data_IF_495107386807
#
_entry.id   IF_495107386807
#
_cell.length_a   1.000
_cell.length_b   1.000
_cell.length_c   1.000
_cell.angle_alpha   90.00
_cell.angle_beta   90.00
_cell.angle_gamma   90.00
#
_symmetry.space_group_name_H-M   'P 1'
#
loop_
_entity.id
_entity.type
_entity.pdbx_description
1 polymer ?
#
# COMPACT_ATOMS: atom_id res chain seq x y z
N UNK A 1 -12.49 30.74 20.32
CA UNK A 1 -13.96 31.31 20.26
C UNK A 1 -14.43 30.36 19.71
N UNK A 2 -15.46 29.88 20.92
CA UNK A 2 -16.78 28.91 20.76
C UNK A 2 -17.54 29.02 19.79
N UNK A 3 -18.13 28.18 18.58
CA UNK A 3 -18.54 28.59 17.63
C UNK A 3 -19.96 28.02 18.42
N UNK A 4 -21.05 28.54 18.06
CA UNK A 4 -22.22 28.70 18.45
C UNK A 4 -23.15 27.77 17.79
N UNK A 5 -23.72 26.71 18.44
CA UNK A 5 -24.70 25.51 17.50
C UNK A 5 -26.19 26.50 17.24
N UNK A 6 -26.43 26.14 16.10
CA UNK A 6 -27.08 26.48 15.70
C UNK A 6 -28.92 25.86 16.18
N UNK A 7 -29.79 26.16 17.17
CA UNK A 7 -31.03 25.74 17.38
C UNK A 7 -32.23 25.78 15.93
N UNK A 8 -32.87 24.97 15.45
CA UNK A 8 -33.36 24.79 14.30
C UNK A 8 -34.97 23.91 15.00
N UNK A 9 -35.88 25.38 15.64
CA UNK A 9 -37.26 24.71 16.09
C UNK A 9 -38.29 24.51 15.17
N UNK A 10 -38.51 22.86 15.03
CA UNK A 10 -39.75 22.73 14.24
C UNK A 10 -40.43 21.72 15.19
N UNK A 11 -41.95 22.50 15.41
CA UNK A 11 -42.77 21.80 15.96
C UNK A 11 -43.84 21.54 14.80
N UNK A 12 -44.18 20.50 15.71
CA UNK A 12 -45.80 19.70 15.83
C UNK A 12 -45.70 18.54 16.67
N UNK A 13 -46.75 18.71 17.59
CA UNK A 13 -47.34 17.90 18.59
C UNK A 13 -46.73 17.06 19.49
N UNK A 14 -45.94 17.77 20.82
CA UNK A 14 -46.78 17.19 22.09
C UNK A 14 -44.89 16.04 22.03
N UNK A 15 -43.84 16.08 21.73
CA UNK A 15 -43.01 15.22 23.17
C UNK A 15 -41.63 15.84 22.23
N UNK A 16 -40.80 16.94 23.08
CA UNK A 16 -39.70 17.50 22.98
C UNK A 16 -38.63 16.41 23.32
N UNK A 17 -38.43 15.52 22.25
CA UNK A 17 -37.20 14.60 22.02
C UNK A 17 -35.66 15.59 21.76
N UNK A 18 -35.00 15.97 22.60
CA UNK A 18 -33.76 16.47 22.46
C UNK A 18 -33.04 15.76 22.18
N UNK A 19 -32.50 15.96 20.57
CA UNK A 19 -31.54 15.08 19.69
C UNK A 19 -30.39 15.99 20.04
N UNK A 20 -29.84 15.68 20.87
CA UNK A 20 -28.51 16.36 21.50
C UNK A 20 -27.56 15.50 20.11
N UNK A 21 -27.02 16.11 18.71
CA UNK A 21 -26.26 15.86 18.01
C UNK A 21 -25.01 15.84 18.67
N UNK A 22 -24.39 14.76 19.16
CA UNK A 22 -23.15 14.35 19.32
C UNK A 22 -22.33 14.95 18.19
N UNK A 23 -21.25 15.83 18.22
CA UNK A 23 -20.38 15.84 17.50
C UNK A 23 -19.45 14.99 16.84
N UNK A 24 -19.62 14.25 15.77
CA UNK A 24 -18.82 13.36 15.25
C UNK A 24 -17.06 13.90 15.56
N UNK A 25 -17.03 12.62 15.76
CA UNK A 25 -15.18 12.97 15.97
C UNK A 25 -14.65 13.51 14.56
N UNK A 26 -14.40 15.26 14.51
CA UNK A 26 -13.26 15.35 13.44
C UNK A 26 -12.42 14.36 12.80
N UNK A 27 -12.76 13.94 11.57
CA UNK A 27 -11.14 12.91 11.39
C UNK A 27 -10.17 13.73 11.68
N UNK A 28 -9.14 13.39 12.34
CA UNK A 28 -7.96 13.79 12.64
C UNK A 28 -7.48 15.00 11.37
N UNK A 29 -7.64 16.36 11.61
CA UNK A 29 -6.59 17.13 10.15
C UNK A 29 -5.88 16.25 9.95
N UNK A 30 -6.17 16.43 8.32
CA UNK A 30 -5.14 16.08 7.85
C UNK A 30 -3.93 17.41 7.68
N UNK A 31 -2.97 16.55 8.00
CA UNK A 31 -1.69 17.28 7.94
C UNK A 31 -1.73 17.61 7.06
N UNK A 32 -1.17 18.40 6.42
CA UNK A 32 -1.11 18.79 3.94
C UNK A 32 0.13 17.87 4.18
N UNK A 33 0.38 16.83 4.59
CA UNK A 33 0.77 15.67 4.22
C UNK A 33 0.80 15.91 2.56
N UNK A 34 2.34 15.85 2.18
CA UNK A 34 2.31 15.62 1.22
C UNK A 34 2.24 14.18 0.00
N UNK A 35 1.28 14.52 -0.84
CA UNK A 35 0.41 13.49 -1.78
C UNK A 35 1.00 12.46 -1.62
N UNK A 36 0.51 10.87 -1.41
CA UNK A 36 1.55 9.85 -1.64
C UNK A 36 0.17 8.96 -2.13
N UNK A 37 0.93 8.30 -3.50
CA UNK A 37 0.15 6.93 -3.90
C UNK A 37 -0.09 5.98 -3.21
N UNK A 38 -0.70 5.12 -3.71
CA UNK A 38 -0.16 3.63 -3.41
C UNK A 38 0.01 2.79 -4.75
N UNK A 39 0.53 1.96 -4.86
CA UNK A 39 1.28 1.01 -5.60
C UNK A 39 1.52 -0.31 -5.22
N UNK A 40 0.55 -1.51 -5.77
CA UNK A 40 0.75 -2.83 -5.38
C UNK A 40 1.05 -3.67 -6.64
N UNK A 41 2.42 -4.40 -6.39
CA UNK A 41 3.11 -5.22 -7.49
C UNK A 41 2.36 -6.35 -7.51
N UNK A 42 1.55 -6.77 -8.34
CA UNK A 42 0.60 -8.27 -8.72
C UNK A 42 0.85 -8.78 -10.20
N UNK A 43 2.19 -8.78 -10.45
CA UNK A 43 2.18 -8.94 -12.27
C UNK A 43 3.12 -11.01 -12.13
N UNK A 44 3.75 -10.84 -10.59
CA UNK A 44 4.76 -11.85 -10.81
C UNK A 44 4.23 -12.91 -11.37
N UNK A 45 5.13 -14.30 -11.22
CA UNK A 45 4.58 -15.56 -12.04
C UNK A 45 4.36 -16.58 -11.11
N UNK A 46 4.70 -16.23 -9.74
CA UNK A 46 4.54 -17.51 -8.65
C UNK A 46 5.20 -18.60 -8.95
N UNK A 47 6.64 -18.70 -9.63
CA UNK A 47 7.41 -20.08 -10.08
C UNK A 47 7.66 -20.85 -9.07
N UNK A 48 7.29 -20.83 -7.61
CA UNK A 48 7.36 -21.74 -6.68
C UNK A 48 6.41 -22.07 -6.17
N UNK A 49 5.57 -21.90 -6.49
CA UNK A 49 4.31 -22.48 -6.38
C UNK A 49 3.80 -23.40 -7.54
N UNK A 50 4.52 -23.84 -8.45
CA UNK A 50 4.50 -24.59 -9.24
C UNK A 50 3.49 -24.03 -10.19
N UNK A 51 2.40 -24.56 -10.33
CA UNK A 51 1.15 -23.96 -11.60
C UNK A 51 0.13 -23.01 -11.09
N UNK A 52 0.42 -22.64 -9.64
CA UNK A 52 -0.52 -21.77 -8.93
C UNK A 52 -0.14 -20.74 -8.84
N UNK A 53 -0.85 -19.64 -8.77
CA UNK A 53 -0.71 -18.23 -8.41
C UNK A 53 -1.02 -17.71 -7.09
N UNK A 54 0.47 -17.68 -6.65
CA UNK A 54 0.28 -17.09 -4.98
C UNK A 54 -0.58 -16.00 -4.61
N UNK A 55 -0.71 -15.34 -5.35
CA UNK A 55 -1.48 -14.22 -5.00
C UNK A 55 -3.21 -14.50 -5.25
N UNK A 56 -3.54 -15.23 -5.53
CA UNK A 56 -5.30 -15.82 -5.99
C UNK A 56 -5.35 -16.77 -4.66
N UNK A 57 -4.62 -17.51 -4.15
CA UNK A 57 -4.32 -18.49 -2.91
C UNK A 57 -5.25 -17.86 -1.42
N UNK A 58 -6.05 -18.94 -1.16
CA UNK A 58 -6.72 -18.23 0.12
C UNK A 58 -5.93 -17.57 1.48
N UNK A 59 -6.29 -16.90 1.95
CA UNK A 59 -5.17 -16.11 3.13
C UNK A 59 -6.67 -15.44 3.93
N UNK A 60 -6.77 -15.87 5.01
CA UNK A 60 -8.27 -15.72 5.77
C UNK A 60 -9.19 -15.85 5.33
N UNK A 61 -9.89 -16.78 4.16
CA UNK A 61 -10.62 -16.69 3.58
C UNK A 61 -10.84 -15.90 1.95
N UNK A 62 -10.28 -15.04 1.77
CA UNK A 62 -10.13 -14.33 0.68
C UNK A 62 -8.75 -14.33 -0.09
N UNK A 63 -8.73 -14.10 -1.22
CA UNK A 63 -7.06 -14.20 -2.09
C UNK A 63 -6.30 -13.34 -1.38
N UNK A 64 -5.00 -14.02 -1.79
CA UNK A 64 -3.81 -13.04 -1.02
C UNK A 64 -3.51 -11.62 -1.05
N UNK A 65 -3.52 -11.32 -2.67
CA UNK A 65 -3.52 -9.85 -2.97
C UNK A 65 -4.30 -9.43 -2.34
N UNK A 66 -5.91 -9.66 -2.05
CA UNK A 66 -6.46 -8.17 -1.55
C UNK A 66 -6.22 -7.93 -0.62
N UNK A 67 -5.36 -8.99 0.72
CA UNK A 67 -5.19 -7.88 1.91
C UNK A 67 -4.14 -7.19 1.56
N UNK A 68 -3.20 -7.10 0.67
CA UNK A 68 -2.23 -6.06 0.33
C UNK A 68 -2.96 -5.13 -0.05
N UNK A 69 -4.17 -4.97 -1.06
CA UNK A 69 -4.52 -4.13 -1.61
C UNK A 69 -5.45 -3.02 -0.46
N UNK A 70 -6.16 -3.64 0.09
CA UNK A 70 -7.24 -3.42 1.21
C UNK A 70 -6.81 -2.77 2.05
N UNK A 71 -5.20 -3.39 2.38
CA UNK A 71 -4.16 -1.92 3.36
C UNK A 71 -4.49 -0.92 3.08
N UNK A 72 -3.62 -0.67 1.86
CA UNK A 72 -3.36 0.33 0.58
C UNK A 72 -4.28 1.34 1.15
N UNK A 73 -5.53 0.84 0.59
CA UNK A 73 -7.05 1.10 0.69
C UNK A 73 -7.30 1.81 1.85
N UNK A 74 -6.97 1.01 3.10
CA UNK A 74 -7.75 2.03 4.25
C UNK A 74 -6.58 2.59 4.82
N UNK A 75 -5.13 2.99 3.86
CA UNK A 75 -4.21 3.91 4.38
C UNK A 75 -4.44 5.04 4.29
N UNK A 76 -3.46 6.02 4.60
CA UNK A 76 -3.59 7.43 3.70
C UNK A 76 -2.98 7.56 2.42
N UNK A 77 -3.15 6.31 1.60
CA UNK A 77 -2.37 6.38 -0.16
C UNK A 77 -3.41 6.67 -0.86
N UNK A 78 -2.98 7.33 -1.66
CA UNK A 78 -4.81 7.60 -2.63
C UNK A 78 -3.98 8.40 -3.81
N UNK A 79 -4.02 8.07 -5.13
CA UNK A 79 -4.64 6.72 -5.20
C UNK A 79 -4.25 5.69 -5.23
N UNK A 80 -4.74 4.14 -5.48
CA UNK A 80 -4.10 2.92 -5.71
C UNK A 80 -4.77 2.37 -6.73
N UNK A 81 -2.90 2.30 -7.38
CA UNK A 81 -2.56 1.74 -8.28
C UNK A 81 -2.21 0.07 -8.03
N UNK A 82 -2.93 -0.99 -8.95
CA UNK A 82 -2.23 -2.52 -9.33
C UNK A 82 -1.90 -3.00 -10.18
N UNK A 83 -0.27 -3.30 -10.31
CA UNK A 83 0.09 -3.56 -11.70
C UNK A 83 -0.30 -5.23 -11.80
N UNK A 84 -0.99 -5.90 -12.90
CA UNK A 84 -0.74 -6.99 -13.53
C UNK A 84 0.05 -7.18 -14.11
N UNK A 85 0.08 -8.36 -14.64
CA UNK A 85 0.46 -9.20 -15.48
C UNK A 85 0.21 -11.08 -15.49
N UNK A 86 0.99 -11.51 -15.19
CA UNK A 86 0.74 -13.02 -15.35
C UNK A 86 -0.77 -13.07 -14.58
N UNK A 87 -1.35 -13.89 -15.17
CA UNK A 87 -3.40 -14.45 -15.07
C UNK A 87 -3.56 -13.09 -14.63
N UNK A 88 -3.80 -11.84 -15.70
CA UNK A 88 -4.07 -10.42 -15.14
C UNK A 88 -5.90 -10.65 -15.05
N UNK A 89 -6.41 -11.77 -15.78
CA UNK A 89 -7.88 -11.74 -15.64
C UNK A 89 -8.02 -12.05 -14.44
N UNK A 90 -7.56 -12.98 -13.90
CA UNK A 90 -8.15 -13.72 -12.70
C UNK A 90 -7.90 -12.95 -11.30
N UNK A 91 -6.49 -11.72 -11.49
CA UNK A 91 -6.05 -10.94 -10.69
C UNK A 91 -7.32 -9.66 -10.20
N UNK A 92 -7.54 -9.28 -11.71
CA UNK A 92 -9.15 -8.67 -12.03
C UNK A 92 -9.94 -8.58 -11.04
N UNK A 93 -10.25 -10.19 -11.54
CA UNK A 93 -11.19 -10.54 -10.88
C UNK A 93 -11.71 -11.01 -8.64
N UNK A 94 -10.39 -11.22 -8.53
CA UNK A 94 -10.22 -11.30 -7.15
C UNK A 94 -9.92 -9.64 -6.19
N UNK A 95 -9.64 -8.55 -7.12
CA UNK A 95 -10.14 -7.25 -6.63
C UNK A 95 -11.26 -6.96 -7.28
N UNK A 96 -12.20 -7.68 -7.67
CA UNK A 96 -13.42 -6.35 -7.78
C UNK A 96 -14.04 -6.02 -7.03
N UNK A 97 -14.64 -4.75 -7.00
CA UNK A 97 -15.32 -4.02 -5.97
C UNK A 97 -14.64 -3.07 -4.81
N UNK A 98 -13.23 -3.17 -5.32
CA UNK A 98 -12.53 -2.44 -5.06
C UNK A 98 -12.33 -1.37 -5.61
N UNK A 99 -11.88 -0.10 -5.08
CA UNK A 99 -11.52 1.13 -5.92
C UNK A 99 -10.08 1.47 -6.02
N UNK A 100 -9.92 0.37 -7.38
CA UNK A 100 -8.42 0.34 -7.38
C UNK A 100 -8.01 0.92 -8.95
N UNK A 101 -7.01 1.26 -9.26
CA UNK A 101 -6.54 1.79 -10.68
C UNK A 101 -5.88 0.52 -10.90
N UNK A 102 -6.18 -0.82 -12.03
CA UNK A 102 -5.12 -2.04 -12.59
C UNK A 102 -4.89 -1.45 -13.71
N UNK A 103 -3.27 -1.73 -13.67
CA UNK A 103 -2.62 -1.40 -14.78
C UNK A 103 -1.47 -2.94 -15.35
N UNK A 104 -2.02 -3.40 -16.38
CA UNK A 104 -1.37 -4.33 -17.43
C UNK A 104 0.49 -4.03 -17.57
N UNK A 105 0.93 -4.51 -17.02
CA UNK A 105 2.69 -5.03 -17.93
C UNK A 105 2.48 -6.06 -18.35
N UNK A 106 2.65 -5.84 -20.12
CA UNK A 106 2.43 -7.15 -20.91
C UNK A 106 4.10 -7.83 -20.46
N UNK A 107 5.47 -7.14 -20.10
CA UNK A 107 6.70 -7.40 -20.02
C UNK A 107 7.10 -7.80 -18.60
N UNK A 108 6.09 -8.37 -18.04
CA UNK A 108 6.14 -8.69 -16.45
C UNK A 108 7.43 -9.95 -16.30
N UNK A 109 7.24 -10.55 -17.06
CA UNK A 109 8.49 -11.60 -17.38
C UNK A 109 9.94 -11.18 -17.08
N UNK A 110 10.14 -9.64 -17.34
CA UNK A 110 11.31 -9.12 -17.89
C UNK A 110 12.31 -8.85 -16.56
N UNK A 111 11.28 -8.89 -15.17
CA UNK A 111 11.58 -8.88 -13.68
C UNK A 111 10.57 -7.66 -13.48
N UNK A 112 11.35 -7.33 -12.31
CA UNK A 112 10.30 -6.46 -11.07
C UNK A 112 9.93 -5.41 -11.49
N UNK A 113 11.27 -4.84 -12.21
CA UNK A 113 11.69 -3.25 -12.56
C UNK A 113 10.95 -2.69 -13.52
N UNK A 114 10.37 -3.95 -14.62
CA UNK A 114 9.39 -3.29 -15.61
C UNK A 114 7.63 -3.01 -14.75
N UNK A 115 7.59 -3.75 -13.78
CA UNK A 115 6.20 -3.63 -13.15
C UNK A 115 6.04 -2.51 -12.31
N UNK A 116 7.49 -2.09 -12.18
CA UNK A 116 7.38 -1.10 -11.32
C UNK A 116 7.42 0.34 -12.21
N UNK A 117 7.63 0.56 -13.33
CA UNK A 117 7.96 1.48 -14.60
C UNK A 117 6.43 1.62 -14.60
N UNK A 118 5.87 0.50 -15.17
CA UNK A 118 4.22 0.85 -15.34
C UNK A 118 3.67 1.56 -14.75
N UNK A 119 3.77 0.91 -12.91
CA UNK A 119 3.14 1.42 -12.16
C UNK A 119 3.44 3.08 -11.59
N UNK A 120 5.16 3.30 -12.01
CA UNK A 120 5.12 5.19 -11.86
C UNK A 120 4.71 5.52 -12.75
N UNK A 121 4.60 5.43 -14.18
CA UNK A 121 3.58 5.79 -15.16
C UNK A 121 2.51 6.41 -14.92
N UNK A 122 1.74 5.47 -14.25
CA UNK A 122 0.23 5.59 -14.04
C UNK A 122 -0.30 6.62 -12.98
N UNK A 123 0.98 6.74 -11.94
CA UNK A 123 0.58 7.45 -10.79
C UNK A 123 0.39 9.67 -11.44
N UNK A 124 -0.72 9.82 -10.75
CA UNK A 124 -0.95 11.22 -10.91
C UNK A 124 0.54 12.14 -10.65
N UNK A 125 0.25 13.24 -11.52
CA UNK A 125 1.20 14.47 -11.76
C UNK A 125 1.80 14.94 -10.12
N UNK A 126 0.23 14.83 -9.40
CA UNK A 126 0.26 15.84 -8.30
C UNK A 126 1.09 15.10 -7.20
N UNK A 127 1.15 13.72 -7.29
CA UNK A 127 1.71 12.61 -6.59
C UNK A 127 3.46 12.63 -6.25
N UNK A 128 3.83 13.67 -4.65
CA UNK A 128 4.76 13.28 -4.29
C UNK A 128 5.72 12.25 -3.95
N UNK A 129 4.91 11.37 -3.75
CA UNK A 129 5.75 9.75 -3.46
C UNK A 129 4.78 8.74 -3.58
N UNK A 130 5.24 7.62 -3.77
CA UNK A 130 4.70 6.51 -4.11
C UNK A 130 4.92 5.34 -2.77
N UNK A 131 3.92 4.59 -1.92
CA UNK A 131 4.07 2.97 -1.28
C UNK A 131 3.61 2.46 -2.07
N UNK A 132 5.12 1.76 -2.43
CA UNK A 132 5.33 0.57 -3.12
C UNK A 132 5.04 -0.74 -2.28
N UNK A 133 4.34 -1.76 -2.50
CA UNK A 133 3.77 -2.59 -1.68
C UNK A 133 4.25 -4.00 -2.27
N UNK A 134 4.38 -5.11 -2.31
CA UNK A 134 4.19 -6.48 -2.76
C UNK A 134 2.86 -7.25 -2.34
N UNK A 135 2.26 -8.04 -3.52
CA UNK A 135 1.01 -8.23 -3.58
C UNK A 135 0.51 -9.40 -2.51
N UNK A 136 1.96 -10.49 -1.91
CA UNK A 136 2.69 -11.39 -1.29
C UNK A 136 2.69 -11.12 0.14
N UNK A 137 2.41 -9.85 0.59
CA UNK A 137 2.66 -9.24 2.11
C UNK A 137 1.85 -9.06 2.37
N UNK A 138 0.03 -10.22 2.92
CA UNK A 138 -0.98 -10.22 2.98
C UNK A 138 -1.01 -9.52 5.03
N UNK A 139 -0.04 -9.46 5.43
CA UNK A 139 0.52 -9.35 6.95
C UNK A 139 0.60 -7.42 7.23
N UNK A 140 0.52 -7.00 5.97
CA UNK A 140 1.38 -5.24 6.44
C UNK A 140 -0.07 -4.66 6.19
N UNK A 141 -0.28 -3.99 7.72
CA UNK A 141 -1.18 -3.36 8.01
C UNK A 141 -1.24 -1.60 7.41
N UNK A 142 -2.28 -0.91 7.25
CA UNK A 142 -2.81 0.14 6.80
C UNK A 142 -1.71 1.29 7.86
N UNK A 143 -1.59 0.87 9.47
CA UNK A 143 -0.94 1.52 10.18
C UNK A 143 0.98 1.58 9.64
N UNK A 144 1.06 0.59 9.01
CA UNK A 144 2.86 0.55 8.49
C UNK A 144 2.76 1.53 7.35
N UNK A 145 1.70 1.21 6.84
CA UNK A 145 2.09 2.42 5.41
C UNK A 145 1.87 4.07 5.79
N UNK A 146 1.00 4.02 6.84
CA UNK A 146 0.62 5.45 7.09
C UNK A 146 2.05 5.56 8.29
N UNK A 147 2.48 5.51 8.75
CA UNK A 147 3.63 5.52 9.53
C UNK A 147 4.64 5.90 8.45
N UNK A 148 4.92 5.37 7.40
CA UNK A 148 6.05 5.43 6.05
C UNK A 148 5.66 6.99 5.66
N UNK A 149 4.57 7.35 5.21
CA UNK A 149 3.87 8.34 5.14
C UNK A 149 4.04 9.98 5.99
N UNK A 150 3.70 9.42 7.08
CA UNK A 150 4.10 10.55 8.03
C UNK A 150 5.63 10.62 8.21
N UNK A 151 6.43 9.90 7.90
CA UNK A 151 7.95 10.27 8.47
C UNK A 151 8.63 10.93 7.33
N UNK A 152 7.79 10.72 5.82
CA UNK A 152 8.23 11.37 4.29
C UNK A 152 7.76 12.31 4.23
N UNK A 153 6.39 12.82 5.01
CA UNK A 153 6.28 13.96 5.37
C UNK A 153 6.67 14.83 6.21
N UNK A 154 7.28 14.21 7.66
CA UNK A 154 8.50 15.03 8.35
C UNK A 154 9.84 15.31 7.65
N UNK A 155 10.35 14.83 6.59
CA UNK A 155 11.55 14.62 6.60
C UNK A 155 11.70 14.97 4.93
N UNK A 156 12.11 16.22 4.66
CA UNK A 156 11.80 17.31 3.25
C UNK A 156 12.57 16.81 2.29
N UNK A 157 13.76 16.17 2.70
CA UNK A 157 14.90 15.41 1.63
C UNK A 157 14.97 14.39 1.81
N UNK A 158 13.83 13.60 2.21
CA UNK A 158 13.67 11.69 2.20
C UNK A 158 14.18 11.64 0.56
N UNK A 159 14.31 11.15 -0.23
CA UNK A 159 14.05 10.14 -1.17
C UNK A 159 13.67 8.87 -0.81
N UNK A 160 13.39 8.40 -0.22
CA UNK A 160 13.07 6.70 0.15
C UNK A 160 12.90 6.90 1.45
N UNK A 161 11.58 6.11 2.13
CA UNK A 161 11.57 5.71 3.37
C UNK A 161 11.42 4.28 3.94
N UNK A 162 11.91 3.44 4.65
CA UNK A 162 12.40 2.08 4.50
C UNK A 162 12.05 1.36 5.83
N UNK A 163 10.72 1.10 5.78
CA UNK A 163 10.66 0.05 7.31
C UNK A 163 11.84 -0.67 7.46
N UNK A 164 12.54 -0.78 9.34
CA UNK A 164 13.18 -1.76 9.22
C UNK A 164 12.63 -2.77 10.67
N UNK A 165 13.44 -4.07 10.74
CA UNK A 165 13.05 -4.81 11.38
C UNK A 165 14.25 -5.62 11.94
N UNK A 166 14.38 -4.83 13.32
CA UNK A 166 15.95 -5.80 13.90
C UNK A 166 17.64 -5.37 13.22
N UNK A 167 17.06 -4.20 12.52
CA UNK A 167 17.96 -3.36 11.83
C UNK A 167 18.53 -3.52 10.17
N UNK A 168 17.05 -4.66 9.68
CA UNK A 168 16.97 -5.16 8.49
C UNK A 168 15.73 -4.47 7.41
N UNK A 169 16.23 -3.81 6.38
CA UNK A 169 15.18 -3.32 6.06
C UNK A 169 14.21 -4.57 5.08
N UNK A 170 12.74 -3.94 5.09
CA UNK A 170 11.62 -4.67 4.70
C UNK A 170 10.74 -3.63 3.90
N UNK A 171 9.32 -4.03 3.80
CA UNK A 171 8.29 -3.67 2.56
C UNK A 171 7.34 -3.37 3.55
N UNK A 172 6.29 -2.20 3.16
CA UNK A 172 6.57 -1.47 2.26
C UNK A 172 7.68 -0.52 1.80
N UNK A 173 7.83 0.15 1.02
CA UNK A 173 8.88 1.02 0.35
C UNK A 173 7.88 2.23 0.01
N UNK A 174 8.34 3.16 0.72
CA UNK A 174 8.22 4.58 0.11
C UNK A 174 8.84 5.09 -0.79
N UNK A 175 8.64 5.85 -2.14
CA UNK A 175 9.96 6.52 -2.78
C UNK A 175 9.35 7.50 -3.06
N UNK A 176 10.15 8.59 -2.81
CA UNK A 176 9.83 10.46 -3.61
C UNK A 176 9.75 10.11 -4.83
N UNK A 177 8.77 11.24 -5.23
CA UNK A 177 8.68 10.97 -7.06
C UNK A 177 10.10 11.61 -7.77
N UNK A 178 11.10 12.48 -6.58
CA UNK A 178 12.60 12.73 -7.08
C UNK A 178 13.23 11.47 -8.01
N UNK A 179 12.58 10.30 -7.02
CA UNK A 179 13.73 9.00 -8.08
C UNK A 179 13.01 8.37 -9.08
N UNK A 180 12.01 8.95 -9.30
CA UNK A 180 11.18 8.23 -9.86
C UNK A 180 11.80 8.19 -11.66
N UNK A 181 12.63 9.00 -12.50
CA UNK A 181 13.62 8.86 -13.56
C UNK A 181 14.67 7.94 -13.31
N UNK A 182 15.03 7.75 -12.14
CA UNK A 182 16.31 6.91 -11.76
C UNK A 182 15.67 4.96 -11.70
N UNK A 183 14.44 5.34 -11.40
CA UNK A 183 13.49 4.21 -11.27
C UNK A 183 13.19 3.52 -12.61
N UNK A 184 12.98 4.57 -13.49
CA UNK A 184 12.74 4.16 -15.22
C UNK A 184 13.55 3.57 -16.07
N UNK A 185 15.10 3.64 -15.36
CA UNK A 185 16.27 3.33 -15.86
C UNK A 185 16.64 1.57 -15.04
N UNK A 186 15.86 1.25 -14.24
CA UNK A 186 16.66 -0.44 -13.34
C UNK A 186 15.85 -1.13 -14.71
N UNK A 187 16.62 -2.35 -14.80
CA UNK A 187 16.14 -3.38 -15.59
C UNK A 187 16.23 -5.44 -14.72
N UNK A 188 15.55 -5.92 -14.97
CA UNK A 188 15.71 -6.81 -14.51
C UNK A 188 14.66 -7.17 -13.20
N UNK A 189 15.93 -7.90 -11.99
CA UNK A 189 14.94 -8.21 -10.92
C UNK A 189 15.34 -7.33 -9.56
N UNK A 190 16.42 -6.17 -10.32
CA UNK A 190 17.48 -5.37 -9.67
C UNK A 190 16.53 -4.73 -9.01
N UNK A 191 14.77 -4.44 -8.89
CA UNK A 191 13.96 -3.81 -8.08
C UNK A 191 14.63 -2.49 -6.84
N UNK A 192 13.69 -2.75 -6.07
CA UNK A 192 13.76 -1.67 -4.59
C UNK A 192 15.50 -1.52 -3.97
N UNK A 193 15.94 -2.49 -4.05
CA UNK A 193 17.66 -2.46 -3.15
C UNK A 193 18.29 -1.68 -4.14
N UNK A 194 18.66 -2.04 -5.31
CA UNK A 194 19.38 -1.01 -6.14
C UNK A 194 18.94 0.78 -6.08
N UNK A 195 17.47 0.78 -6.07
CA UNK A 195 16.74 2.11 -5.64
C UNK A 195 17.85 2.74 -4.67
N UNK A 196 17.51 1.95 -3.41
CA UNK A 196 17.70 2.11 -2.21
C UNK A 196 18.91 2.48 -2.47
N UNK A 197 20.02 2.25 -2.62
CA UNK A 197 21.37 1.85 -3.19
C UNK A 197 21.90 3.31 -3.67
N UNK A 198 20.80 3.81 -4.94
CA UNK A 198 21.40 5.34 -5.56
C UNK A 198 20.52 6.25 -4.82
N UNK A 199 19.58 6.24 -3.73
CA UNK A 199 19.16 7.21 -2.97
C UNK A 199 20.21 7.87 -1.89
N UNK A 200 21.50 6.71 -1.80
CA UNK A 200 22.24 6.84 -0.83
C UNK A 200 21.97 7.16 1.04
N UNK A 201 22.22 8.43 1.36
CA UNK A 201 22.15 9.04 2.61
C UNK A 201 20.93 9.76 2.84
N UNK A 202 20.42 9.85 1.44
CA UNK A 202 18.55 10.17 1.68
C UNK A 202 17.51 9.08 2.21
N UNK A 203 18.00 8.02 2.74
CA UNK A 203 17.27 6.96 2.92
C UNK A 203 16.93 7.12 4.11
N UNK A 204 15.43 6.97 4.46
CA UNK A 204 15.29 7.46 6.00
C UNK A 204 14.93 5.90 6.59
N UNK A 205 15.68 5.11 7.32
CA UNK A 205 15.14 4.36 7.95
C UNK A 205 14.09 4.51 9.20
N UNK A 206 13.08 3.48 8.82
CA UNK A 206 12.15 3.69 9.99
C UNK A 206 11.67 2.14 11.13
N UNK A 207 12.48 2.08 12.25
CA UNK A 207 12.57 1.12 12.94
C UNK A 207 11.02 0.48 13.19
N UNK A 208 10.58 -0.32 12.87
CA UNK A 208 9.17 -0.98 13.54
C UNK A 208 9.60 -2.89 14.02
N UNK A 209 8.36 -2.53 15.11
CA UNK A 209 8.41 -3.95 15.99
C UNK A 209 7.23 -5.16 15.03
N UNK A 210 7.42 -4.83 14.03
CA UNK A 210 6.24 -5.59 13.22
C UNK A 210 7.15 -6.87 12.23
N UNK A 211 6.62 -7.90 12.43
CA UNK A 211 7.64 -8.71 11.60
C UNK A 211 6.76 -9.18 9.87
N UNK A 212 5.59 -8.22 10.12
CA UNK A 212 4.54 -8.41 8.77
C UNK A 212 5.41 -7.12 7.66
N UNK A 213 6.78 -6.71 7.78
CA UNK A 213 7.23 -6.29 7.07
C UNK A 213 8.64 -6.83 6.52
N UNK A 214 8.59 -7.94 7.14
CA UNK A 214 10.02 -9.06 6.04
C UNK A 214 9.12 -10.27 6.04
N UNK A 215 8.19 -10.33 6.26
CA UNK A 215 7.35 -11.89 5.74
C UNK A 215 7.01 -11.45 3.98
N UNK A 216 7.12 -12.27 3.05
CA UNK A 216 6.77 -12.39 2.02
C UNK A 216 6.12 -13.59 2.03
N UNK A 217 5.19 -13.76 1.26
CA UNK A 217 4.98 -15.84 1.23
C UNK A 217 4.68 -16.15 -0.32
N UNK A 218 6.18 -17.50 -0.28
CA UNK A 218 6.63 -17.40 -1.38
C UNK A 218 6.60 -19.28 -1.63
N UNK A 219 6.49 -20.20 -1.14
CA UNK A 219 6.46 -21.15 -0.68
C UNK A 219 5.18 -21.61 -0.42
N UNK A 220 4.11 -23.37 -1.04
CA UNK A 220 3.45 -23.72 -0.16
C UNK A 220 3.81 -24.01 1.51
N UNK A 221 4.62 -24.02 1.94
CA UNK A 221 5.12 -24.30 3.26
C UNK A 221 4.79 -22.44 4.32
N UNK A 222 4.94 -21.79 3.70
CA UNK A 222 4.90 -20.23 4.37
C UNK A 222 3.27 -20.40 4.28
N UNK A 223 2.86 -20.63 3.25
CA UNK A 223 0.91 -20.74 3.09
C UNK A 223 0.25 -21.30 3.88
N UNK A 224 0.74 -22.62 4.09
CA UNK A 224 0.06 -23.52 5.14
C UNK A 224 0.33 -23.21 6.41
N UNK A 225 1.28 -22.32 6.90
CA UNK A 225 1.77 -21.89 8.22
C UNK A 225 0.99 -20.70 8.32
N UNK A 226 0.60 -20.24 7.69
CA UNK A 226 -0.45 -18.89 7.90
C UNK A 226 -1.98 -19.38 8.20
N UNK A 227 -2.31 -20.32 7.43
CA UNK A 227 -3.68 -20.91 8.38
C UNK A 227 -3.91 -21.62 9.42
N UNK A 228 -2.12 -22.31 10.13
CA UNK A 228 -2.74 -23.00 11.13
C UNK A 228 -2.44 -21.89 12.44
N UNK A 229 -2.20 -20.33 12.31
CA UNK A 229 -2.40 -19.13 13.36
C UNK A 229 -3.71 -18.82 13.99
N UNK A 230 -4.44 -19.51 13.15
CA UNK A 230 -6.03 -19.17 13.57
C UNK A 230 -7.04 -20.16 14.04
N UNK A 231 -6.48 -21.44 14.69
CA UNK A 231 -7.13 -22.59 15.13
C UNK A 231 -6.77 -22.59 16.31
#
# INVERSE_FOLDING_TARGET
PVGRAEIQRMGVGGLLMEIVSRPQPRAPDRLESAPVAGLVLAAGRSTRMGTRNKLLEPVRGQPMLRHAVEAQLASVASPVIVVTGHERDQVAAALAGLDVTLVHNPDFATGLASSVRVGLAALPDAAAGVVVSLGDMPNVTPQVIDRLAQVFAEQNEAKAVVPTLLGQRGNPVLLARALFAEVAQLTGDQGARRLLDAAGEQIVEVPLDDPAIALDIDTPEALAAMGRVEA
#
